data_IF_503594845979
#
_entry.id   IF_503594845979
#
_cell.length_a   1.000
_cell.length_b   1.000
_cell.length_c   1.000
_cell.angle_alpha   90.00
_cell.angle_beta   90.00
_cell.angle_gamma   90.00
#
_symmetry.space_group_name_H-M   'P 1'
#
loop_
_entity.id
_entity.type
_entity.pdbx_description
1 polymer ?
#
# COMPACT_ATOMS: atom_id res chain seq x y z
N UNK A 1 -0.66 -2.43 -0.07
CA UNK A 1 0.86 -2.34 -1.18
C UNK A 1 1.31 -4.00 -0.42
N UNK A 2 1.77 -4.50 -1.62
CA UNK A 2 2.68 -5.87 -1.44
C UNK A 2 3.88 -5.20 -2.72
N UNK A 3 5.13 -6.37 -2.05
CA UNK A 3 6.06 -6.25 -3.33
C UNK A 3 5.95 -8.04 -3.72
N UNK A 4 5.86 -7.86 -5.47
CA UNK A 4 6.24 -9.66 -5.77
C UNK A 4 7.43 -9.80 -6.20
N UNK A 5 8.22 -10.68 -6.76
CA UNK A 5 9.00 -11.20 -7.28
C UNK A 5 8.75 -11.00 -8.60
N UNK A 6 7.85 -11.61 -9.11
CA UNK A 6 7.69 -11.54 -10.16
C UNK A 6 5.54 -11.55 -10.97
N UNK A 7 5.15 -11.73 -11.92
CA UNK A 7 3.77 -11.40 -12.63
C UNK A 7 3.26 -12.84 -12.62
N UNK A 8 3.57 -14.20 -11.64
CA UNK A 8 3.09 -15.43 -11.19
C UNK A 8 2.00 -15.10 -10.69
N UNK A 9 1.22 -16.39 -10.82
CA UNK A 9 -0.37 -16.90 -9.71
C UNK A 9 0.26 -17.11 -8.57
N UNK A 10 1.43 -17.96 -8.50
CA UNK A 10 1.87 -18.06 -7.15
C UNK A 10 2.61 -17.06 -6.19
N UNK A 11 3.29 -15.78 -6.91
CA UNK A 11 3.29 -14.50 -6.29
C UNK A 11 2.00 -13.78 -5.93
N UNK A 12 1.38 -13.98 -6.91
CA UNK A 12 0.02 -13.16 -6.77
C UNK A 12 -0.69 -14.03 -5.19
N UNK A 13 -0.76 -15.24 -5.58
CA UNK A 13 -1.13 -15.89 -4.75
C UNK A 13 -0.17 -15.72 -2.56
N UNK A 14 0.50 -15.37 -2.88
CA UNK A 14 1.25 -14.94 -1.52
C UNK A 14 1.23 -13.44 -1.02
N UNK A 15 1.32 -12.45 -2.13
CA UNK A 15 0.90 -11.13 -1.75
C UNK A 15 -0.97 -11.28 -1.22
N UNK A 16 -1.71 -12.05 -2.15
CA UNK A 16 -3.00 -11.83 -1.74
C UNK A 16 -3.36 -12.73 0.05
N UNK A 17 -2.52 -13.95 0.03
CA UNK A 17 -2.49 -13.92 1.48
C UNK A 17 -1.93 -13.23 2.70
N UNK A 18 -1.22 -12.16 2.27
CA UNK A 18 -0.85 -11.22 3.05
C UNK A 18 -1.83 -10.35 3.05
N UNK A 19 -1.91 -10.11 2.61
CA UNK A 19 -3.27 -9.30 2.33
C UNK A 19 -4.69 -9.35 3.25
N UNK A 20 -4.94 -10.92 3.32
CA UNK A 20 -6.04 -11.55 4.06
C UNK A 20 -5.38 -11.27 5.49
N UNK A 21 -4.31 -12.21 5.07
CA UNK A 21 -3.72 -11.99 6.97
C UNK A 21 -3.58 -10.30 7.47
N UNK A 22 -3.56 -9.35 7.12
CA UNK A 22 -3.65 -7.79 6.98
C UNK A 22 -4.92 -7.71 7.40
N UNK A 23 -5.70 -7.66 6.81
CA UNK A 23 -6.77 -6.68 6.47
C UNK A 23 -8.38 -7.60 6.65
N UNK A 24 -8.18 -8.85 6.91
CA UNK A 24 -9.45 -9.71 6.78
C UNK A 24 -9.83 -10.58 5.40
N UNK A 25 -10.58 -11.70 4.94
CA UNK A 25 -11.61 -11.92 4.01
C UNK A 25 -12.01 -10.21 3.47
N UNK A 26 -11.48 -10.25 2.09
CA UNK A 26 -12.51 -9.39 1.21
C UNK A 26 -13.68 -10.02 1.28
N UNK A 27 -14.88 -9.35 0.92
CA UNK A 27 -16.25 -9.83 0.67
C UNK A 27 -16.43 -10.11 -1.42
N UNK A 28 -15.85 -9.02 -1.89
CA UNK A 28 -15.38 -9.12 -3.30
C UNK A 28 -14.66 -8.70 -3.76
N UNK A 29 -13.93 -9.47 -4.66
CA UNK A 29 -12.37 -8.64 -5.54
C UNK A 29 -13.31 -8.43 -7.08
N UNK A 30 -12.31 -6.81 -7.49
CA UNK A 30 -12.70 -6.92 -9.08
C UNK A 30 -11.62 -6.67 -9.36
N UNK A 31 -11.42 -7.57 -10.61
CA UNK A 31 -10.27 -7.54 -11.07
C UNK A 31 -10.20 -7.11 -13.09
N UNK A 32 -9.18 -6.99 -13.41
CA UNK A 32 -9.24 -7.42 -14.67
C UNK A 32 -9.11 -8.88 -15.12
N UNK A 33 -9.21 -9.35 -16.78
CA UNK A 33 -8.93 -10.41 -17.05
C UNK A 33 -7.34 -11.05 -17.17
N UNK A 34 -6.56 -10.38 -16.67
CA UNK A 34 -5.37 -11.07 -16.60
C UNK A 34 -5.17 -12.22 -16.15
N UNK A 35 -4.13 -13.18 -16.60
CA UNK A 35 -4.29 -14.77 -16.34
C UNK A 35 -3.84 -15.07 -15.27
N UNK A 36 -3.08 -14.57 -14.54
CA UNK A 36 -2.72 -14.21 -13.27
C UNK A 36 -4.31 -14.72 -12.33
N UNK A 37 -4.83 -13.55 -12.75
CA UNK A 37 -6.10 -13.49 -11.98
C UNK A 37 -7.57 -14.40 -12.15
N UNK A 38 -7.32 -14.92 -13.11
CA UNK A 38 -8.18 -15.80 -13.90
C UNK A 38 -7.77 -17.34 -13.01
N UNK A 39 -6.47 -17.38 -13.33
CA UNK A 39 -6.24 -18.76 -12.71
C UNK A 39 -5.90 -18.69 -11.20
N UNK A 40 -5.62 -17.47 -10.54
CA UNK A 40 -5.71 -17.34 -8.62
C UNK A 40 -7.34 -17.55 -8.75
N UNK A 41 -8.57 -17.21 -9.19
CA UNK A 41 -9.76 -17.44 -8.91
C UNK A 41 -10.47 -18.55 -9.05
N UNK A 42 -9.82 -19.20 -10.52
CA UNK A 42 -10.56 -20.94 -10.28
C UNK A 42 -9.65 -21.56 -9.31
N UNK A 43 -8.55 -21.45 -9.42
CA UNK A 43 -7.94 -22.29 -7.62
C UNK A 43 -8.69 -21.99 -6.80
N UNK A 44 -8.83 -20.54 -5.75
CA UNK A 44 -9.31 -20.47 -5.13
C UNK A 44 -10.96 -20.98 -5.08
N UNK A 45 -11.33 -21.11 -6.02
CA UNK A 45 -13.16 -21.65 -6.44
C UNK A 45 -12.78 -23.20 -6.00
N UNK A 46 -11.99 -23.75 -6.53
CA UNK A 46 -11.82 -25.12 -6.49
C UNK A 46 -11.06 -25.49 -4.80
N UNK A 47 -10.73 -25.06 -4.27
CA UNK A 47 -10.30 -25.08 -2.32
C UNK A 47 -11.11 -24.86 -1.72
N UNK A 48 -12.31 -23.99 -2.23
CA UNK A 48 -13.45 -23.78 -1.24
C UNK A 48 -14.14 -25.03 -1.49
N UNK A 49 -14.35 -25.37 -2.92
CA UNK A 49 -15.58 -26.46 -3.05
C UNK A 49 -14.35 -28.18 -2.73
N UNK A 50 -13.74 -27.65 -2.74
CA UNK A 50 -12.95 -29.28 -2.08
C UNK A 50 -12.81 -29.95 -0.75
N UNK A 51 -13.07 -29.04 0.54
CA UNK A 51 -13.06 -28.34 1.78
C UNK A 51 -13.84 -29.26 2.36
N UNK A 52 -15.72 -29.37 1.80
CA UNK A 52 -16.39 -29.84 3.05
C UNK A 52 -17.43 -30.88 2.13
N UNK A 53 -17.55 -31.85 3.10
CA UNK A 53 -18.38 -32.85 2.87
C UNK A 53 -19.89 -32.79 3.45
N UNK A 54 -19.71 -31.86 4.07
CA UNK A 54 -20.89 -31.34 4.41
C UNK A 54 -21.70 -30.30 3.97
N UNK A 55 -22.97 -30.37 3.49
CA UNK A 55 -23.91 -29.32 2.80
C UNK A 55 -23.72 -28.00 3.70
N UNK A 56 -24.18 -28.22 4.97
CA UNK A 56 -24.61 -26.85 5.89
C UNK A 56 -23.74 -25.79 5.75
N UNK A 57 -21.78 -26.43 5.94
CA UNK A 57 -20.82 -25.86 6.33
C UNK A 57 -20.06 -25.18 4.78
N UNK A 58 -20.62 -25.95 3.78
CA UNK A 58 -20.13 -25.87 2.29
C UNK A 58 -20.93 -24.51 2.53
N UNK A 59 -22.72 -24.39 2.63
CA UNK A 59 -23.29 -22.91 2.06
C UNK A 59 -22.69 -22.09 2.80
N UNK A 60 -22.17 -22.02 4.43
CA UNK A 60 -22.24 -20.99 5.24
C UNK A 60 -20.51 -20.83 4.63
N UNK A 61 -19.44 -21.47 4.16
CA UNK A 61 -18.37 -20.97 3.70
C UNK A 61 -18.37 -20.65 2.22
N UNK A 62 -19.45 -20.89 1.49
CA UNK A 62 -19.59 -20.26 0.07
C UNK A 62 -20.75 -18.79 0.24
N UNK A 63 -21.50 -18.71 1.37
CA UNK A 63 -21.94 -17.42 1.27
C UNK A 63 -20.60 -16.54 2.05
N UNK A 64 -19.80 -16.74 2.47
CA UNK A 64 -19.09 -16.50 3.38
C UNK A 64 -17.00 -16.11 2.17
N UNK A 65 -17.78 -16.57 1.10
CA UNK A 65 -16.52 -16.51 0.29
C UNK A 65 -16.22 -15.48 -0.40
N UNK A 66 -15.19 -15.42 -0.94
CA UNK A 66 -14.61 -13.94 -2.01
C UNK A 66 -15.40 -14.40 -2.88
N UNK A 67 -15.90 -13.66 -3.29
CA UNK A 67 -16.88 -12.96 -4.90
C UNK A 67 -15.92 -12.89 -5.71
N UNK A 68 -15.66 -13.30 -6.63
CA UNK A 68 -14.72 -12.90 -7.68
C UNK A 68 -15.28 -12.06 -8.99
N UNK A 69 -15.32 -11.15 -9.11
CA UNK A 69 -16.08 -10.02 -10.44
C UNK A 69 -14.77 -9.50 -11.53
N UNK A 70 -14.71 -10.37 -12.73
CA UNK A 70 -14.23 -9.58 -13.60
C UNK A 70 -14.72 -8.41 -14.55
N UNK A 71 -14.09 -7.61 -14.98
CA UNK A 71 -14.56 -5.99 -15.89
C UNK A 71 -14.78 -6.68 -16.94
N UNK A 72 -15.78 -6.79 -17.81
CA UNK A 72 -16.36 -6.90 -19.08
C UNK A 72 -15.03 -6.52 -20.00
N UNK A 73 -14.21 -7.79 -20.40
CA UNK A 73 -13.19 -7.21 -21.75
C UNK A 73 -13.55 -6.24 -23.38
N UNK A 74 -12.39 -5.96 -23.08
CA UNK A 74 -12.64 -4.77 -24.09
C UNK A 74 -13.30 -3.35 -23.19
N UNK A 75 -13.67 -3.19 -21.63
CA UNK A 75 -14.01 -2.26 -21.50
C UNK A 75 -13.14 -1.91 -20.27
N UNK A 76 -12.03 -0.92 -20.47
CA UNK A 76 -10.95 -0.15 -19.70
C UNK A 76 -11.60 0.41 -19.16
N UNK A 77 -12.64 1.49 -19.35
CA UNK A 77 -13.46 2.22 -18.56
C UNK A 77 -13.68 1.71 -17.16
N UNK A 78 -14.26 0.61 -16.94
CA UNK A 78 -14.58 -0.12 -15.66
C UNK A 78 -13.72 -0.18 -14.44
N UNK A 79 -11.89 0.16 -15.12
CA UNK A 79 -11.31 -0.59 -14.50
C UNK A 79 -10.77 1.08 -13.96
N UNK A 80 -11.18 1.86 -14.39
CA UNK A 80 -10.48 3.77 -14.71
C UNK A 80 -10.02 3.99 -13.68
N UNK A 81 -10.70 3.74 -12.38
CA UNK A 81 -10.83 4.45 -10.98
C UNK A 81 -9.91 3.79 -10.40
N UNK A 82 -9.49 2.34 -9.85
CA UNK A 82 -8.29 1.60 -9.84
C UNK A 82 -6.73 2.11 -10.24
N UNK A 83 -6.67 2.19 -11.40
CA UNK A 83 -5.73 2.75 -12.82
C UNK A 83 -5.65 4.30 -12.30
N UNK A 84 -6.49 4.94 -12.47
CA UNK A 84 -6.24 6.32 -11.86
C UNK A 84 -5.44 6.47 -10.63
N UNK A 85 -6.10 5.89 -9.61
CA UNK A 85 -5.25 5.73 -8.24
C UNK A 85 -3.74 5.14 -8.41
N UNK A 86 -3.55 3.93 -8.95
CA UNK A 86 -2.12 3.29 -9.17
C UNK A 86 -1.41 4.14 -9.57
N UNK A 87 -1.67 5.08 -11.32
CA UNK A 87 -1.29 6.06 -11.67
C UNK A 87 -0.80 7.30 -10.59
N UNK A 88 -1.53 7.67 -9.71
CA UNK A 88 -0.99 8.10 -8.94
C UNK A 88 0.28 8.25 -7.72
N UNK A 89 -0.20 7.03 -7.47
CA UNK A 89 1.15 6.19 -6.29
C UNK A 89 2.03 5.92 -6.73
N UNK A 90 2.28 5.60 -8.36
CA UNK A 90 2.85 5.48 -9.03
C UNK A 90 4.26 6.35 -9.03
N UNK A 91 3.23 7.80 -9.46
CA UNK A 91 3.95 9.34 -9.70
C UNK A 91 4.50 9.95 -8.25
N UNK A 92 4.47 9.32 -7.24
CA UNK A 92 4.19 9.73 -5.96
C UNK A 92 5.30 9.07 -5.25
N UNK A 93 5.29 7.67 -5.89
CA UNK A 93 6.71 6.66 -5.20
C UNK A 93 7.75 7.11 -6.40
N UNK A 94 7.69 7.41 -7.51
CA UNK A 94 8.86 7.87 -8.57
C UNK A 94 8.86 8.86 -7.98
N UNK A 95 8.96 9.87 -7.67
CA UNK A 95 8.63 11.56 -7.22
C UNK A 95 10.11 10.99 -5.86
N UNK A 96 9.75 10.32 -5.35
CA UNK A 96 10.08 9.86 -3.81
C UNK A 96 11.48 9.22 -3.99
N UNK A 97 11.24 8.45 -4.66
CA UNK A 97 12.09 7.50 -4.86
C UNK A 97 13.46 7.78 -5.65
N UNK A 98 13.18 8.60 -6.79
CA UNK A 98 13.95 9.34 -7.52
C UNK A 98 14.80 8.37 -8.27
N UNK A 99 16.20 8.81 -7.81
CA UNK A 99 17.33 8.05 -8.20
C UNK A 99 18.00 6.73 -7.02
N UNK A 100 17.35 6.98 -6.06
CA UNK A 100 17.99 6.37 -5.24
C UNK A 100 17.29 3.89 -5.66
N UNK A 101 18.82 3.65 -5.29
CA UNK A 101 18.40 2.23 -4.90
C UNK A 101 18.26 1.63 -4.17
N UNK A 102 17.10 1.15 -3.70
CA UNK A 102 16.42 0.60 -2.50
C UNK A 102 16.51 -0.70 -2.59
N UNK A 103 16.96 -1.37 -1.56
CA UNK A 103 17.21 -2.86 -1.34
C UNK A 103 15.59 -3.10 -0.82
N UNK A 104 15.05 -4.12 -1.31
CA UNK A 104 13.68 -5.17 -1.32
C UNK A 104 13.27 -4.58 0.29
N UNK A 105 13.55 -4.98 1.23
CA UNK A 105 13.41 -4.42 2.98
C UNK A 105 13.00 -3.28 2.07
N UNK A 106 14.14 -2.18 2.39
CA UNK A 106 13.74 -0.48 2.35
C UNK A 106 12.58 -0.44 1.65
N UNK A 107 12.33 -0.94 0.40
CA UNK A 107 11.35 -0.86 -0.66
C UNK A 107 10.17 -1.05 0.33
N UNK A 108 10.13 -2.53 0.74
CA UNK A 108 8.72 -3.09 1.45
C UNK A 108 8.41 -1.74 2.24
N UNK A 109 9.06 -1.71 3.38
CA UNK A 109 8.93 -0.60 4.26
C UNK A 109 8.33 0.97 3.74
N UNK A 110 9.15 1.27 2.68
CA UNK A 110 8.50 2.20 1.98
C UNK A 110 6.54 2.21 1.46
N UNK A 111 7.02 0.84 0.99
CA UNK A 111 5.40 0.81 0.18
C UNK A 111 4.57 0.40 1.46
N UNK A 112 4.76 0.08 2.94
CA UNK A 112 3.71 0.03 3.70
C UNK A 112 3.42 1.22 4.59
N UNK A 113 3.93 1.89 4.55
CA UNK A 113 4.25 3.63 4.84
C UNK A 113 3.50 4.49 4.33
N UNK A 114 3.32 3.93 2.59
CA UNK A 114 2.73 5.02 1.80
C UNK A 114 1.44 4.63 1.72
N UNK A 115 1.26 3.05 1.75
CA UNK A 115 -0.04 2.41 2.25
C UNK A 115 -0.76 2.93 2.60
N UNK A 116 -0.23 3.41 3.78
CA UNK A 116 -0.78 3.97 5.38
C UNK A 116 -1.03 5.19 4.91
N UNK A 117 -0.62 5.94 4.40
CA UNK A 117 -0.49 7.09 3.72
C UNK A 117 -2.04 7.65 3.00
N UNK A 118 -2.25 6.71 2.22
CA UNK A 118 -2.78 6.28 1.00
C UNK A 118 -4.27 5.77 1.54
N UNK A 119 -4.12 5.13 2.43
CA UNK A 119 -5.76 4.99 3.45
C UNK A 119 -5.86 5.21 4.62
N UNK A 120 -4.77 6.73 4.78
CA UNK A 120 -5.28 7.71 5.72
C UNK A 120 -6.33 8.95 5.02
N UNK A 121 -6.56 8.66 3.73
CA UNK A 121 -7.18 9.67 2.82
C UNK A 121 -8.34 9.70 3.81
N UNK A 122 -8.83 10.97 3.26
CA UNK A 122 -10.03 11.38 3.70
C UNK A 122 -11.39 10.94 3.18
N UNK A 123 -12.02 10.30 3.55
CA UNK A 123 -13.50 9.46 2.65
C UNK A 123 -14.87 10.81 2.02
N UNK A 124 -14.51 11.86 3.19
CA UNK A 124 -15.41 13.05 2.64
C UNK A 124 -14.79 15.02 3.17
N UNK A 125 -15.52 15.37 2.38
CA UNK A 125 -14.98 16.46 2.37
C UNK A 125 -15.91 17.23 3.39
N UNK A 126 -15.44 17.67 4.61
CA UNK A 126 -15.70 18.49 5.71
C UNK A 126 -15.66 19.77 5.64
N UNK A 127 -16.70 20.87 4.75
CA UNK A 127 -16.89 21.91 4.90
C UNK A 127 -17.05 22.60 3.54
N UNK A 128 -18.01 23.63 4.06
CA UNK A 128 -18.57 24.10 2.56
C UNK A 128 -17.38 25.62 2.05
N UNK A 129 -16.93 25.51 3.26
CA UNK A 129 -14.60 26.57 3.14
C UNK A 129 -14.07 26.04 2.32
N UNK A 130 -13.70 26.78 1.02
CA UNK A 130 -12.76 26.35 0.24
C UNK A 130 -10.88 26.40 1.31
N UNK A 131 -11.45 27.13 2.47
CA UNK A 131 -10.43 27.74 3.38
C UNK A 131 -10.60 26.41 4.26
N UNK A 132 -11.20 25.90 4.91
CA UNK A 132 -10.94 24.80 5.79
C UNK A 132 -10.48 23.59 5.58
N UNK A 133 -9.03 23.38 6.01
CA UNK A 133 -8.42 22.85 6.22
C UNK A 133 -8.28 21.48 6.81
N UNK A 134 -10.03 21.12 7.79
CA UNK A 134 -10.29 20.28 8.18
C UNK A 134 -10.03 19.44 7.82
N UNK A 135 -9.24 18.77 7.36
CA UNK A 135 -9.88 16.83 6.49
C UNK A 135 -9.43 15.78 7.99
N UNK A 136 -10.48 15.56 8.33
CA UNK A 136 -10.27 14.22 9.26
C UNK A 136 -10.29 12.75 8.54
N UNK A 137 -8.76 13.45 8.60
CA UNK A 137 -7.78 12.12 8.01
C UNK A 137 -7.77 10.68 9.25
N UNK A 138 -8.43 10.10 9.42
CA UNK A 138 -7.95 8.58 10.64
C UNK A 138 -6.69 9.24 10.65
N UNK A 139 -5.84 9.26 12.26
CA UNK A 139 -4.93 9.72 12.32
C UNK A 139 -3.78 8.33 12.35
N UNK A 140 -4.08 7.88 11.33
CA UNK A 140 -2.67 6.99 10.57
C UNK A 140 -1.77 7.89 9.99
N UNK A 141 -1.22 9.14 9.99
CA UNK A 141 -0.37 9.12 9.67
C UNK A 141 1.01 8.49 10.90
N UNK A 142 2.16 8.01 10.18
CA UNK A 142 2.76 6.86 11.08
C UNK A 142 3.96 8.11 11.52
N UNK A 143 3.79 8.79 12.75
CA UNK A 143 4.33 9.62 13.44
C UNK A 143 4.70 8.72 14.00
N UNK A 144 6.14 8.35 13.32
CA UNK A 144 6.97 7.23 13.93
C UNK A 144 8.07 7.33 15.00
N UNK A 145 7.01 7.47 15.92
CA UNK A 145 7.64 7.32 17.16
C UNK A 145 8.72 8.30 17.74
N UNK A 146 9.09 8.82 16.96
CA UNK A 146 9.84 10.23 18.22
C UNK A 146 9.92 11.58 17.83
N UNK A 147 10.02 11.63 18.99
CA UNK A 147 10.22 13.11 19.41
C UNK A 147 10.77 13.69 18.32
N UNK A 148 10.14 15.10 17.61
CA UNK A 148 10.82 16.00 16.94
C UNK A 148 11.93 16.47 17.48
N UNK A 149 12.98 15.62 17.51
CA UNK A 149 14.29 16.72 18.13
C UNK A 149 15.33 17.42 16.85
N UNK A 150 15.01 18.55 16.39
CA UNK A 150 15.48 20.14 15.89
C UNK A 150 16.81 19.90 16.40
N UNK A 151 17.71 19.17 15.66
CA UNK A 151 19.10 19.23 16.28
C UNK A 151 19.95 20.14 14.81
N UNK A 152 20.45 21.17 15.70
CA UNK A 152 20.79 21.93 14.36
C UNK A 152 22.11 21.24 13.45
N UNK A 153 22.16 20.91 12.42
CA UNK A 153 23.28 20.12 12.15
C UNK A 153 24.27 21.45 11.65
N UNK A 154 25.26 21.04 12.99
CA UNK A 154 26.68 21.78 13.02
C UNK A 154 27.66 20.97 11.74
N UNK A 155 28.10 21.28 10.49
CA UNK A 155 28.53 20.57 9.59
C UNK A 155 30.00 21.21 9.54
N UNK A 156 30.49 20.25 10.27
CA UNK A 156 32.50 20.28 10.12
C UNK A 156 32.43 18.97 8.92
N UNK A 157 32.81 19.66 7.44
CA UNK A 157 33.00 18.64 6.26
C UNK A 157 34.55 17.64 6.55
N UNK A 158 34.98 17.69 7.45
CA UNK A 158 36.20 17.06 7.73
C UNK A 158 36.33 16.02 8.83
N UNK A 159 35.00 16.19 9.61
CA UNK A 159 34.91 15.26 10.82
C UNK A 159 34.27 13.49 10.56
N UNK A 160 35.02 12.69 10.49
CA UNK A 160 34.52 11.54 10.46
C UNK A 160 34.53 10.62 11.61
N UNK A 161 33.19 10.92 12.76
CA UNK A 161 33.27 9.88 13.73
C UNK A 161 33.45 8.81 13.58
N UNK A 162 34.15 7.91 14.36
CA UNK A 162 33.58 6.53 14.25
C UNK A 162 31.93 6.55 14.81
N UNK A 163 31.06 6.29 14.39
CA UNK A 163 29.48 6.83 14.61
C UNK A 163 29.27 5.30 14.95
N UNK A 164 28.25 5.80 16.62
CA UNK A 164 27.94 4.45 16.94
C UNK A 164 27.08 3.70 16.04
N UNK A 165 26.65 2.38 16.06
CA UNK A 165 25.82 1.91 15.49
C UNK A 165 24.29 2.00 15.86
N UNK A 166 24.30 2.70 16.96
CA UNK A 166 23.12 3.28 17.08
C UNK A 166 22.62 4.73 16.25
N UNK A 167 23.82 5.25 16.75
CA UNK A 167 23.34 6.90 15.26
C UNK A 167 23.74 6.67 14.29
N UNK A 168 24.23 5.65 13.67
CA UNK A 168 24.17 5.20 12.22
C UNK A 168 22.81 4.71 11.48
N UNK A 169 21.91 3.95 12.66
CA UNK A 169 20.58 3.54 12.75
C UNK A 169 19.62 4.69 13.03
N UNK A 170 20.03 5.72 13.86
CA UNK A 170 19.15 6.66 13.93
C UNK A 170 19.17 7.72 12.17
N UNK A 171 20.35 7.67 11.96
CA UNK A 171 20.60 8.05 10.51
C UNK A 171 19.64 7.43 9.46
N UNK A 172 19.81 6.13 9.50
CA UNK A 172 18.91 5.36 8.22
C UNK A 172 17.29 5.48 8.63
N UNK A 173 17.18 5.93 9.74
CA UNK A 173 15.61 6.03 10.23
C UNK A 173 15.15 7.43 9.70
N UNK A 174 15.85 8.45 9.69
CA UNK A 174 15.40 10.01 9.71
C UNK A 174 15.30 9.59 7.93
N UNK A 175 16.54 9.40 7.55
CA UNK A 175 16.42 9.24 5.96
C UNK A 175 15.05 8.91 5.47
N UNK A 176 14.71 7.41 5.77
CA UNK A 176 12.92 6.58 5.94
C UNK A 176 11.81 7.44 5.81
N UNK A 177 11.72 8.52 6.93
CA UNK A 177 10.80 9.55 7.21
C UNK A 177 10.55 10.77 6.34
N UNK A 178 12.48 11.08 6.12
CA UNK A 178 12.28 12.06 4.77
C UNK A 178 11.43 11.58 3.39
N UNK A 179 11.52 10.35 3.10
CA UNK A 179 11.03 10.01 2.09
C UNK A 179 9.77 9.93 2.24
N UNK A 180 8.94 9.49 3.49
CA UNK A 180 7.52 9.40 3.83
C UNK A 180 6.57 10.85 3.61
N UNK A 181 7.53 11.88 4.17
CA UNK A 181 7.45 13.05 4.04
C UNK A 181 7.39 13.59 2.40
N UNK A 182 7.79 13.15 1.96
CA UNK A 182 7.83 13.68 0.16
C UNK A 182 6.97 13.02 -0.29
N UNK A 183 6.74 11.33 0.03
CA UNK A 183 5.72 10.84 -0.56
C UNK A 183 4.52 11.95 -0.16
N UNK A 184 4.09 11.90 0.81
CA UNK A 184 3.16 12.58 1.37
C UNK A 184 2.82 13.93 1.13
N UNK A 185 3.60 15.00 0.66
CA UNK A 185 3.72 16.17 0.00
C UNK A 185 3.03 16.16 -1.34
N UNK A 186 3.53 15.20 -2.26
CA UNK A 186 2.88 14.72 -2.97
C UNK A 186 1.87 14.08 -3.38
N UNK A 187 1.61 13.06 -2.60
CA UNK A 187 0.16 12.45 -2.91
C UNK A 187 -0.79 13.74 -2.35
N UNK A 188 -0.44 14.77 -1.93
CA UNK A 188 -1.23 15.74 -1.43
C UNK A 188 -1.57 16.45 -2.61
N UNK A 189 -0.52 16.99 -2.81
CA UNK A 189 -0.52 18.02 -4.27
C UNK A 189 -1.27 17.14 -5.58
N UNK A 190 -1.50 15.89 -5.63
CA UNK A 190 -1.78 15.35 -7.17
C UNK A 190 -3.19 14.52 -6.81
N UNK A 191 -3.70 14.28 -5.21
CA UNK A 191 -5.18 13.93 -5.01
C UNK A 191 -5.71 14.46 -4.92
N UNK A 192 -5.56 15.72 -3.14
CA UNK A 192 -6.35 16.11 -2.46
C UNK A 192 -6.53 17.62 -2.92
N UNK A 193 -5.33 18.47 -3.83
CA UNK A 193 -5.76 19.48 -4.11
C UNK A 193 -5.44 19.53 -5.99
#
# INVERSE_FOLDING_TARGET
MELMQDMSAEEFLLGFRRFIARWGNPKQIISDNGSQFKLASNTLEEAWNGVTVDSDVQTYMANEGIQWQFIVELAPWMGGFYERLIGIVKRCLRKTIGKLCLTNEQFRTLLAESEAVVNSRPLVYIGDDINSNIIPTPDLNPKTGFPDHNEEDSTDPEYLPQISSAKKLLLKWKKGQKHLTMFWKTWRDEYLL
#
